data_IF_254137371302
#
_entry.id   IF_254137371302
#
_cell.length_a   1.000
_cell.length_b   1.000
_cell.length_c   1.000
_cell.angle_alpha   90.00
_cell.angle_beta   90.00
_cell.angle_gamma   90.00
#
_symmetry.space_group_name_H-M   'P 1'
#
loop_
_entity.id
_entity.type
_entity.pdbx_description
1 polymer ?
#
# COMPACT_ATOMS: atom_id res chain seq x y z
N UNK A 1 9.69 49.75 -16.21
CA UNK A 1 8.84 48.21 -16.89
C UNK A 1 7.79 48.99 -15.75
N UNK A 2 6.20 48.84 -16.32
CA UNK A 2 4.98 49.33 -15.75
C UNK A 2 4.60 47.88 -15.05
N UNK A 3 4.41 48.15 -13.42
CA UNK A 3 3.93 47.16 -12.82
C UNK A 3 2.87 45.97 -12.94
N UNK A 4 1.77 47.01 -13.99
CA UNK A 4 1.01 46.15 -15.22
C UNK A 4 1.72 45.11 -16.17
N UNK A 5 2.59 45.70 -16.22
CA UNK A 5 2.75 44.83 -18.00
C UNK A 5 3.40 43.82 -17.22
N UNK A 6 4.52 43.74 -15.94
CA UNK A 6 5.19 42.12 -15.59
C UNK A 6 3.83 41.84 -14.67
N UNK A 7 2.68 42.05 -14.42
CA UNK A 7 1.45 41.73 -13.57
C UNK A 7 1.29 40.41 -14.73
N UNK A 8 1.13 40.89 -15.82
CA UNK A 8 0.14 40.55 -16.72
C UNK A 8 0.88 39.37 -17.37
N UNK A 9 2.46 39.79 -17.41
CA UNK A 9 3.19 38.39 -17.73
C UNK A 9 3.50 37.26 -17.05
N UNK A 10 3.24 37.65 -16.00
CA UNK A 10 3.25 36.24 -14.54
C UNK A 10 2.09 35.87 -14.59
N UNK A 11 1.16 36.32 -15.21
CA UNK A 11 -0.27 35.72 -15.06
C UNK A 11 -0.43 34.92 -16.09
N UNK A 12 0.28 35.20 -17.66
CA UNK A 12 0.21 34.19 -18.96
C UNK A 12 1.11 33.16 -18.53
N UNK A 13 2.58 33.25 -17.63
CA UNK A 13 2.63 32.04 -17.44
C UNK A 13 2.09 30.93 -16.23
N UNK A 14 1.05 31.72 -15.33
CA UNK A 14 0.40 30.56 -14.43
C UNK A 14 -0.44 29.53 -14.66
N UNK A 15 -0.89 29.65 -16.42
CA UNK A 15 -1.57 28.37 -16.87
C UNK A 15 -0.31 27.26 -17.09
N UNK A 16 0.73 27.38 -17.80
CA UNK A 16 1.55 26.78 -17.73
C UNK A 16 2.26 25.98 -16.73
N UNK A 17 2.23 27.38 -15.83
CA UNK A 17 3.40 26.60 -14.60
C UNK A 17 2.13 25.36 -13.59
N UNK A 18 0.61 25.97 -13.56
CA UNK A 18 0.01 25.05 -13.45
C UNK A 18 -0.41 23.84 -14.04
N UNK A 19 -0.35 23.88 -15.47
CA UNK A 19 -0.06 22.52 -16.08
C UNK A 19 0.94 21.58 -15.86
N UNK A 20 2.11 21.96 -15.35
CA UNK A 20 3.25 21.35 -15.21
C UNK A 20 3.20 20.81 -13.85
N UNK A 21 2.91 21.49 -13.15
CA UNK A 21 2.49 21.25 -11.61
C UNK A 21 1.59 20.37 -11.89
N UNK A 22 0.76 20.05 -12.25
CA UNK A 22 -0.69 19.31 -12.52
C UNK A 22 -0.45 17.78 -13.17
N UNK A 23 0.30 18.04 -14.67
CA UNK A 23 1.06 16.59 -15.07
C UNK A 23 1.80 16.00 -14.37
N UNK A 24 3.12 16.62 -13.35
CA UNK A 24 4.05 15.81 -13.21
C UNK A 24 3.67 15.56 -11.42
N UNK A 25 2.42 15.82 -10.93
CA UNK A 25 1.65 15.43 -9.90
C UNK A 25 0.70 14.37 -9.49
N UNK A 26 -0.05 14.15 -10.56
CA UNK A 26 -1.24 13.60 -10.50
C UNK A 26 -1.75 12.55 -11.34
N UNK A 27 -0.42 12.07 -12.28
CA UNK A 27 -0.47 10.52 -12.66
C UNK A 27 0.37 9.68 -12.93
N UNK A 28 1.44 9.80 -11.73
CA UNK A 28 2.23 8.73 -11.82
C UNK A 28 2.88 9.24 -10.68
N UNK A 29 4.13 8.65 -9.42
CA UNK A 29 4.88 8.66 -8.55
C UNK A 29 5.75 7.67 -8.45
N UNK A 30 7.12 7.86 -8.10
CA UNK A 30 7.73 6.89 -7.37
C UNK A 30 8.48 6.64 -5.92
N UNK A 31 8.60 5.95 -5.69
CA UNK A 31 8.81 5.80 -4.18
C UNK A 31 9.78 4.83 -4.05
N UNK A 32 11.15 5.00 -3.22
CA UNK A 32 11.60 3.62 -2.52
C UNK A 32 11.05 3.22 -1.63
N UNK A 33 11.39 1.84 -1.54
CA UNK A 33 10.93 1.01 -0.54
C UNK A 33 11.75 1.11 0.16
N UNK A 34 11.59 0.93 1.62
CA UNK A 34 12.67 1.69 2.73
C UNK A 34 12.58 -0.16 3.77
N UNK A 35 11.75 -1.07 3.28
CA UNK A 35 11.30 -2.12 5.00
C UNK A 35 10.87 -3.28 4.00
N UNK A 36 11.39 -4.27 4.75
CA UNK A 36 11.21 -5.89 4.42
C UNK A 36 9.66 -6.13 4.63
N UNK A 37 8.50 -5.56 4.37
CA UNK A 37 7.45 -5.90 4.92
C UNK A 37 6.81 -6.45 4.06
N UNK A 38 6.98 -5.57 2.52
CA UNK A 38 6.42 -6.73 0.95
C UNK A 38 7.12 -7.59 0.75
N UNK A 39 7.99 -8.11 1.24
CA UNK A 39 8.83 -9.14 0.87
C UNK A 39 8.38 -10.46 0.52
N UNK A 40 8.46 -11.66 -0.85
CA UNK A 40 9.61 -11.13 -1.43
C UNK A 40 8.79 -10.45 -2.78
N UNK A 41 7.57 -9.93 -2.67
CA UNK A 41 6.82 -9.14 -3.62
C UNK A 41 7.86 -7.71 -4.05
N UNK A 42 7.77 -7.14 -3.06
CA UNK A 42 8.59 -5.76 -3.10
C UNK A 42 9.95 -5.74 -2.00
N UNK A 43 11.12 -5.92 -2.21
CA UNK A 43 12.56 -5.32 -1.51
C UNK A 43 12.74 -4.17 -1.10
N UNK A 44 13.49 -4.57 -0.27
CA UNK A 44 14.30 -3.02 0.35
C UNK A 44 15.50 -2.70 -0.43
N UNK A 45 14.97 -0.86 -0.93
CA UNK A 45 15.71 -0.87 -2.33
C UNK A 45 15.12 -0.75 -3.60
N UNK A 46 13.94 -1.34 -3.59
CA UNK A 46 12.91 -1.22 -4.78
C UNK A 46 12.34 0.07 -5.05
N UNK A 47 12.19 0.81 -6.03
CA UNK A 47 11.75 2.16 -6.42
C UNK A 47 10.49 1.61 -7.25
N UNK A 48 9.69 1.99 -6.77
CA UNK A 48 8.02 1.46 -7.23
C UNK A 48 7.30 2.25 -7.82
N UNK A 49 7.11 1.90 -9.08
CA UNK A 49 6.27 3.36 -9.72
C UNK A 49 4.49 2.84 -9.47
N UNK A 50 3.96 3.60 -9.91
CA UNK A 50 2.87 4.45 -8.41
C UNK A 50 1.92 4.91 -9.51
N UNK A 51 0.37 4.57 -9.58
CA UNK A 51 -0.01 5.31 -10.98
C UNK A 51 -1.51 5.74 -9.99
N UNK A 52 -1.12 7.19 -9.49
CA UNK A 52 -1.65 8.07 -8.49
C UNK A 52 -3.21 8.09 -8.43
N UNK A 53 -3.86 8.36 -9.57
CA UNK A 53 -5.32 8.12 -9.81
C UNK A 53 -6.13 6.99 -10.30
N UNK A 54 -5.41 5.62 -9.45
CA UNK A 54 -5.79 4.63 -9.79
C UNK A 54 -7.21 4.12 -8.72
N UNK A 55 -7.49 4.77 -8.18
CA UNK A 55 -8.90 4.98 -7.08
C UNK A 55 -9.55 5.98 -7.32
N UNK A 56 -9.56 7.11 -8.31
CA UNK A 56 -9.34 8.68 -8.37
C UNK A 56 -8.89 9.36 -7.30
N UNK A 57 -8.96 10.42 -6.83
CA UNK A 57 -8.37 12.03 -6.67
C UNK A 57 -9.04 12.04 -5.01
N UNK A 58 -7.85 12.52 -4.40
CA UNK A 58 -8.56 12.71 -3.16
C UNK A 58 -7.74 13.91 -2.68
N UNK A 59 -8.01 14.22 -1.38
CA UNK A 59 -7.02 15.33 -0.74
C UNK A 59 -5.66 15.13 -0.35
N UNK A 60 -5.93 13.35 -0.55
CA UNK A 60 -4.59 12.84 0.57
C UNK A 60 -3.75 12.75 -0.81
N UNK A 61 -3.44 12.40 -1.82
CA UNK A 61 -2.51 12.72 -2.98
C UNK A 61 -2.41 14.23 -3.66
N UNK A 62 -2.82 15.35 -2.42
CA UNK A 62 -2.05 16.45 -2.45
C UNK A 62 -0.86 16.86 -1.33
N UNK A 63 -0.03 17.52 -1.67
CA UNK A 63 1.81 17.06 -1.04
C UNK A 63 0.82 17.92 0.47
N UNK A 64 0.24 18.95 0.69
CA UNK A 64 -0.65 19.38 2.16
C UNK A 64 -1.65 18.36 2.39
N UNK A 65 -2.08 17.32 1.81
CA UNK A 65 -3.36 16.39 1.89
C UNK A 65 -3.48 16.31 3.60
N UNK A 66 -2.35 15.68 4.39
CA UNK A 66 -2.21 15.69 6.15
C UNK A 66 -3.27 17.12 6.50
N UNK A 67 -3.17 18.34 6.44
CA UNK A 67 -3.99 19.22 6.46
C UNK A 67 -5.48 19.34 6.04
N UNK A 68 -5.71 18.45 4.93
CA UNK A 68 -7.01 18.54 4.36
C UNK A 68 -7.57 17.21 4.34
N UNK A 69 -7.48 16.52 5.85
CA UNK A 69 -7.87 15.38 5.95
C UNK A 69 -9.04 15.75 5.88
N UNK A 70 -10.56 15.10 5.85
CA UNK A 70 -12.01 15.36 5.89
C UNK A 70 -12.07 15.38 6.98
N UNK A 71 -12.99 15.37 8.15
CA UNK A 71 -13.74 15.73 9.43
C UNK A 71 -14.70 14.17 9.25
N UNK A 72 -14.90 14.22 8.03
CA UNK A 72 -16.44 13.00 7.32
C UNK A 72 -15.01 11.50 7.47
N UNK A 73 -15.71 10.41 7.94
CA UNK A 73 -15.61 9.37 7.57
C UNK A 73 -16.24 8.80 5.89
N UNK A 74 -16.38 9.93 5.15
CA UNK A 74 -17.24 9.72 3.72
C UNK A 74 -16.10 9.05 2.93
N UNK A 75 -14.70 9.32 3.05
CA UNK A 75 -13.84 8.84 1.85
C UNK A 75 -13.94 9.52 0.27
N UNK A 76 -14.51 10.38 -0.02
CA UNK A 76 -14.80 11.22 -0.84
C UNK A 76 -13.79 11.25 -1.96
N UNK A 77 -13.71 10.32 -2.48
CA UNK A 77 -12.62 10.54 -3.77
C UNK A 77 -13.65 10.89 -5.60
N UNK A 78 -12.77 11.87 -6.01
CA UNK A 78 -13.44 12.16 -7.23
C UNK A 78 -12.85 11.35 -8.06
N UNK A 79 -14.14 10.55 -9.09
CA UNK A 79 -14.26 9.74 -9.98
C UNK A 79 -13.40 8.41 -9.08
N UNK A 80 -14.25 8.07 -7.99
CA UNK A 80 -13.04 6.54 -7.23
C UNK A 80 -13.95 5.49 -7.80
N UNK A 81 -12.94 4.66 -7.65
CA UNK A 81 -13.45 3.21 -6.83
C UNK A 81 -12.61 2.67 -5.88
N UNK A 82 -13.15 1.33 -5.30
CA UNK A 82 -12.26 0.81 -4.83
C UNK A 82 -11.29 -0.07 -5.22
N UNK A 83 -9.89 -0.21 -4.32
CA UNK A 83 -8.87 -1.71 -5.22
C UNK A 83 -9.61 -2.44 -5.33
N UNK A 84 -9.62 -3.48 -6.32
CA UNK A 84 -9.39 -4.69 -6.44
C UNK A 84 -8.68 -5.66 -5.23
N UNK A 85 -9.03 -7.17 -4.57
CA UNK A 85 -8.87 -7.68 -3.69
C UNK A 85 -7.17 -7.93 -4.10
N UNK A 86 -6.21 -8.37 -3.58
CA UNK A 86 -4.75 -8.42 -4.49
C UNK A 86 -4.13 -7.24 -4.58
N UNK A 87 -4.68 -6.00 -4.69
CA UNK A 87 -3.62 -5.07 -5.66
C UNK A 87 -3.03 -4.23 -3.98
N UNK A 88 -1.73 -4.24 -4.83
CA UNK A 88 -0.68 -3.49 -3.93
C UNK A 88 -0.87 -2.01 -3.60
N UNK A 89 -1.33 -1.71 -2.63
CA UNK A 89 -1.74 -0.15 -2.53
C UNK A 89 -0.59 0.86 -1.74
N UNK A 90 -0.53 1.84 -2.18
CA UNK A 90 0.21 3.09 -1.89
C UNK A 90 -1.03 4.17 -1.04
N UNK A 91 -0.45 4.21 0.37
CA UNK A 91 -1.53 5.19 1.18
C UNK A 91 -0.45 6.06 2.44
N UNK A 92 -1.03 6.42 2.69
CA UNK A 92 -0.86 7.40 3.89
C UNK A 92 -1.33 6.99 4.66
N UNK A 93 -0.10 6.51 6.09
CA UNK A 93 -0.02 5.86 7.08
C UNK A 93 -1.25 5.96 8.13
N UNK A 94 -2.49 5.83 8.38
CA UNK A 94 -3.18 6.17 9.98
C UNK A 94 -2.59 6.74 10.73
N UNK A 95 -1.26 6.31 11.41
CA UNK A 95 -0.46 6.55 12.88
C UNK A 95 0.44 8.11 12.46
N UNK A 96 0.95 8.19 11.41
CA UNK A 96 1.29 9.13 10.66
C UNK A 96 0.87 9.49 9.40
N UNK A 97 0.06 10.69 8.91
CA UNK A 97 -0.24 10.89 7.30
C UNK A 97 0.97 11.72 7.03
N UNK A 98 2.10 11.60 7.43
CA UNK A 98 3.28 12.04 6.70
C UNK A 98 3.96 11.17 6.20
N UNK A 99 3.63 9.80 6.77
CA UNK A 99 4.58 8.37 6.19
C UNK A 99 3.63 7.97 5.00
N UNK A 100 4.13 7.44 4.00
CA UNK A 100 3.24 6.89 3.05
C UNK A 100 4.11 5.33 2.99
N UNK A 101 2.98 4.08 3.06
CA UNK A 101 3.50 2.90 3.24
C UNK A 101 2.79 2.39 2.06
N UNK A 102 3.04 1.11 2.08
CA UNK A 102 3.13 0.02 0.68
C UNK A 102 2.62 -1.09 1.46
N UNK A 103 0.77 -1.87 1.33
CA UNK A 103 0.73 -3.08 2.09
C UNK A 103 -0.17 -3.39 0.42
N UNK A 104 -0.57 -4.92 0.62
CA UNK A 104 -1.55 -5.84 -0.17
C UNK A 104 -2.98 -5.76 0.50
N UNK A 105 -3.94 -5.35 -0.59
CA UNK A 105 -5.49 -5.35 -0.15
C UNK A 105 -5.80 -6.75 0.38
N UNK A 106 -6.19 -7.08 1.22
CA UNK A 106 -6.60 -8.73 1.51
C UNK A 106 -8.33 -8.49 1.67
N UNK A 107 -8.71 -7.73 2.54
CA UNK A 107 -10.53 -7.21 2.23
C UNK A 107 -10.88 -5.81 2.33
N UNK A 108 -11.96 -5.98 2.18
CA UNK A 108 -12.60 -5.18 1.29
C UNK A 108 -14.16 -4.81 1.82
N UNK A 109 -14.52 -3.58 2.15
CA UNK A 109 -16.05 -3.18 3.07
C UNK A 109 -17.28 -4.42 2.53
N UNK A 110 -17.48 -4.52 3.71
CA UNK A 110 -18.51 -5.40 4.05
C UNK A 110 -18.32 -6.98 3.54
N UNK A 111 -16.44 -7.50 3.49
CA UNK A 111 -15.81 -8.85 3.96
C UNK A 111 -15.55 -8.95 5.26
N UNK A 112 -15.73 -10.29 5.68
CA UNK A 112 -15.81 -11.06 7.29
C UNK A 112 -14.18 -11.65 6.85
N UNK A 113 -13.23 -10.72 7.59
CA UNK A 113 -12.05 -11.54 7.96
C UNK A 113 -11.57 -12.12 9.09
N UNK A 114 -10.72 -13.22 9.22
CA UNK A 114 -10.79 -13.63 10.43
C UNK A 114 -8.63 -14.49 9.92
N UNK A 115 -8.30 -14.69 11.21
CA UNK A 115 -6.70 -15.26 10.92
C UNK A 115 -6.89 -16.48 12.03
N UNK A 116 -6.11 -17.30 11.25
CA UNK A 116 -6.11 -18.61 12.31
C UNK A 116 -4.59 -19.75 11.99
N UNK A 117 -3.49 -19.39 12.94
CA UNK A 117 -2.22 -19.83 12.87
C UNK A 117 -1.31 -19.17 11.39
N UNK A 118 -2.06 -17.87 11.22
CA UNK A 118 -1.52 -16.78 10.50
C UNK A 118 -2.44 -17.06 8.82
N UNK A 119 -2.95 -18.22 8.75
CA UNK A 119 -3.75 -18.30 7.70
C UNK A 119 -5.19 -17.32 7.45
N UNK A 120 -5.08 -16.27 6.34
CA UNK A 120 -6.38 -15.77 6.38
C UNK A 120 -7.94 -16.44 6.08
N UNK A 121 -8.72 -16.20 6.85
CA UNK A 121 -10.11 -16.69 6.37
C UNK A 121 -10.93 -15.59 6.13
N UNK A 122 -11.37 -15.72 4.83
CA UNK A 122 -11.95 -14.67 4.05
C UNK A 122 -13.39 -14.68 3.64
N UNK A 123 -14.61 -14.40 4.45
CA UNK A 123 -16.08 -14.64 3.82
C UNK A 123 -16.01 -16.73 4.50
N UNK A 124 -15.40 -16.63 5.53
CA UNK A 124 -15.93 -18.38 5.89
C UNK A 124 -14.63 -19.04 5.26
N UNK A 125 -13.98 -18.49 4.00
CA UNK A 125 -13.03 -19.78 3.26
C UNK A 125 -11.74 -19.49 3.74
N UNK A 126 -10.88 -20.29 4.45
CA UNK A 126 -9.60 -20.15 4.15
C UNK A 126 -8.31 -19.84 2.62
N UNK A 127 -7.87 -19.01 2.84
CA UNK A 127 -7.11 -19.00 1.88
C UNK A 127 -6.28 -19.91 1.45
N UNK A 128 -5.91 -20.33 0.15
CA UNK A 128 -5.06 -21.44 0.02
C UNK A 128 -3.55 -21.32 -0.02
N UNK A 129 -2.56 -21.93 0.53
CA UNK A 129 -0.84 -21.75 0.47
C UNK A 129 -0.73 -22.95 -0.16
N UNK A 130 0.78 -22.75 -1.00
CA UNK A 130 1.11 -23.65 -1.94
C UNK A 130 2.71 -22.97 -1.35
N UNK A 131 3.11 -24.23 -0.19
CA UNK A 131 4.81 -24.29 0.30
C UNK A 131 5.61 -24.08 -1.22
N UNK A 132 6.33 -23.15 -1.09
CA UNK A 132 7.84 -22.89 -2.07
C UNK A 132 9.16 -23.05 -1.79
N UNK A 133 9.17 -24.15 -0.38
CA UNK A 133 10.21 -23.94 0.11
C UNK A 133 10.98 -23.03 1.23
N UNK A 134 12.47 -23.40 1.70
CA UNK A 134 12.74 -22.10 2.36
C UNK A 134 13.32 -21.17 1.82
N UNK A 135 13.58 -19.96 2.61
CA UNK A 135 14.39 -18.94 2.21
C UNK A 135 14.00 -18.11 2.85
N UNK A 136 14.96 -16.96 2.36
CA UNK A 136 15.51 -15.45 3.59
C UNK A 136 14.65 -14.47 3.52
N UNK A 137 14.88 -13.17 4.63
CA UNK A 137 14.85 -12.48 4.60
C UNK A 137 15.64 -11.69 5.59
N UNK A 138 15.28 -10.37 5.00
CA UNK A 138 16.29 -9.30 5.40
C UNK A 138 15.91 -8.56 6.48
N UNK A 139 15.46 -9.12 7.92
CA UNK A 139 15.61 -8.28 8.93
C UNK A 139 16.20 -7.27 9.40
N UNK A 140 17.19 -6.60 8.83
CA UNK A 140 17.93 -5.41 9.67
C UNK A 140 19.16 -5.36 8.08
N UNK A 141 19.18 -4.47 8.01
CA UNK A 141 20.57 -3.87 6.51
C UNK A 141 21.50 -5.33 7.34
N UNK A 142 21.66 -5.92 5.90
CA UNK A 142 23.17 -7.36 6.14
C UNK A 142 22.56 -8.37 7.27
N UNK A 143 21.28 -8.34 8.03
CA UNK A 143 21.05 -9.65 8.51
C UNK A 143 19.95 -10.49 8.27
N UNK A 144 20.30 -11.44 7.93
CA UNK A 144 19.36 -12.76 7.32
C UNK A 144 19.03 -13.41 8.52
N UNK A 145 17.57 -13.61 8.05
CA UNK A 145 16.80 -14.55 8.73
C UNK A 145 15.85 -15.74 7.60
N UNK A 146 15.84 -17.02 8.99
CA UNK A 146 15.56 -18.06 8.40
C UNK A 146 13.63 -17.38 7.79
N UNK A 147 13.13 -17.62 6.65
CA UNK A 147 11.96 -18.18 6.86
C UNK A 147 11.56 -18.60 5.36
N UNK A 148 10.01 -18.63 5.90
CA UNK A 148 9.50 -20.20 4.70
C UNK A 148 8.92 -18.84 3.48
N UNK A 149 8.81 -19.85 2.43
CA UNK A 149 8.07 -18.97 1.15
C UNK A 149 6.51 -19.41 0.96
N UNK A 150 5.69 -19.09 0.72
CA UNK A 150 4.30 -19.45 0.49
C UNK A 150 3.57 -19.16 -0.85
N UNK A 151 3.03 -19.40 -1.70
CA UNK A 151 2.05 -18.97 -2.66
C UNK A 151 0.84 -18.85 -2.01
N UNK A 152 0.14 -18.01 -2.08
CA UNK A 152 -1.28 -17.64 -1.58
C UNK A 152 -2.29 -17.62 -2.42
N UNK A 153 -3.18 -17.66 -2.67
CA UNK A 153 -4.42 -17.86 -3.26
C UNK A 153 -5.57 -16.61 -2.83
N UNK A 154 -5.66 -16.15 -3.55
CA UNK A 154 -6.54 -15.09 -3.04
C UNK A 154 -8.00 -15.27 -4.41
N UNK A 155 -9.32 -15.30 -3.82
CA UNK A 155 -10.65 -15.00 -4.80
C UNK A 155 -10.34 -14.48 -6.13
N UNK A 156 -10.86 -15.08 -6.75
CA UNK A 156 -10.36 -14.79 -8.21
C UNK A 156 -9.74 -15.25 -9.69
N UNK A 157 -8.44 -16.68 -8.26
CA UNK A 157 -7.50 -17.36 -9.15
C UNK A 157 -6.48 -16.06 -9.18
N UNK A 158 -5.81 -14.94 -8.28
CA UNK A 158 -5.07 -14.23 -7.94
C UNK A 158 -4.25 -15.25 -7.70
N UNK A 159 -2.90 -15.14 -7.32
CA UNK A 159 -1.82 -15.69 -6.70
C UNK A 159 -0.78 -14.46 -6.26
N UNK A 160 -0.02 -14.47 -5.31
CA UNK A 160 1.01 -13.65 -4.63
C UNK A 160 1.86 -14.40 -3.39
N UNK A 161 3.58 -14.20 -3.75
CA UNK A 161 4.29 -14.68 -2.59
C UNK A 161 3.99 -13.88 -1.47
N UNK A 162 4.06 -15.19 0.21
CA UNK A 162 4.03 -14.30 1.18
C UNK A 162 5.61 -14.97 1.93
N UNK A 163 6.28 -14.06 3.11
CA UNK A 163 6.92 -14.55 3.82
C UNK A 163 6.60 -15.06 4.96
N UNK A 164 6.76 -16.18 5.82
CA UNK A 164 6.39 -16.69 7.10
C UNK A 164 7.95 -17.22 7.83
N UNK A 165 8.19 -16.68 9.05
CA UNK A 165 9.65 -16.38 9.80
C UNK A 165 9.29 -17.70 10.47
N UNK A 166 8.11 -17.77 11.43
CA UNK A 166 7.42 -18.65 12.57
C UNK A 166 6.08 -19.49 11.78
N UNK A 167 5.73 -20.48 12.40
CA UNK A 167 5.04 -21.30 12.16
C UNK A 167 3.51 -20.93 13.32
N UNK A 168 3.86 -20.07 14.15
CA UNK A 168 2.61 -18.94 15.31
C UNK A 168 3.17 -18.07 15.90
N UNK A 169 2.70 -16.99 15.04
CA UNK A 169 3.58 -15.52 15.75
C UNK A 169 2.44 -15.12 16.58
N UNK A 170 2.45 -13.97 17.00
CA UNK A 170 1.89 -12.48 17.67
C UNK A 170 0.18 -12.32 16.77
N UNK A 171 0.68 -12.13 15.55
CA UNK A 171 -0.34 -11.57 14.33
C UNK A 171 -0.72 -12.52 13.90
N UNK A 172 -0.84 -14.02 14.01
CA UNK A 172 -1.41 -15.38 13.54
C UNK A 172 -2.79 -15.43 14.03
N UNK A 173 -3.50 -14.61 15.00
CA UNK A 173 -4.88 -15.59 15.31
C UNK A 173 -5.38 -14.39 15.25
N UNK A 174 -6.45 -13.23 14.69
CA UNK A 174 -7.65 -12.55 14.86
C UNK A 174 -8.60 -13.29 14.71
N UNK A 175 -9.65 -12.68 15.62
CA UNK A 175 -11.41 -13.03 15.87
C UNK A 175 -12.02 -12.44 14.40
N UNK A 176 -13.13 -13.43 14.31
CA UNK A 176 -13.50 -12.90 12.98
C UNK A 176 -14.28 -11.56 13.14
N UNK A 177 -14.22 -10.50 12.46
CA UNK A 177 -14.72 -8.86 12.19
C UNK A 177 -15.13 -8.71 10.65
N UNK A 178 -16.18 -7.92 10.54
CA UNK A 178 -16.09 -7.39 9.26
C UNK A 178 -15.99 -6.14 8.94
N UNK A 179 -15.01 -5.72 7.93
CA UNK A 179 -14.88 -4.85 7.28
C UNK A 179 -15.93 -3.67 7.27
N UNK A 180 -15.43 -2.82 7.53
CA UNK A 180 -16.62 -1.27 7.68
C UNK A 180 -16.32 -0.93 6.15
N UNK A 181 -17.86 -0.22 5.87
CA UNK A 181 -17.95 0.95 5.02
C UNK A 181 -16.66 1.67 4.84
N UNK A 182 -16.24 2.24 3.70
CA UNK A 182 -14.96 3.24 3.24
C UNK A 182 -13.54 2.84 4.36
N UNK A 183 -13.27 1.30 4.62
CA UNK A 183 -12.36 0.86 4.99
C UNK A 183 -11.74 -0.36 3.90
N UNK A 184 -10.37 -0.49 4.10
CA UNK A 184 -9.94 -1.74 3.54
C UNK A 184 -9.13 -2.40 4.77
N UNK A 185 -8.89 -4.14 4.68
CA UNK A 185 -8.24 -4.59 5.27
C UNK A 185 -6.70 -4.86 5.06
N UNK A 186 -5.33 -4.59 5.07
CA UNK A 186 -4.58 -4.66 4.28
C UNK A 186 -3.56 -5.52 5.02
N UNK A 187 -2.80 -6.32 4.51
CA UNK A 187 -1.66 -7.12 5.24
C UNK A 187 0.06 -6.73 3.89
N UNK A 188 0.98 -7.17 5.10
CA UNK A 188 2.34 -6.93 4.66
C UNK A 188 2.24 -8.48 3.60
N UNK A 189 3.29 -8.81 2.64
CA UNK A 189 3.40 -9.81 2.11
C UNK A 189 4.27 -10.98 2.69
N UNK A 190 5.25 -9.96 3.55
CA UNK A 190 6.12 -10.56 4.32
C UNK A 190 5.36 -10.96 6.75
N UNK A 191 4.74 -12.00 6.18
CA UNK A 191 3.40 -11.69 7.38
C UNK A 191 4.17 -11.60 8.54
N UNK A 192 5.63 -12.17 8.87
CA UNK A 192 5.69 -11.96 10.51
C UNK A 192 6.87 -9.90 10.85
N UNK A 193 6.78 -10.07 9.61
CA UNK A 193 7.60 -8.46 9.78
C UNK A 193 6.82 -7.84 9.22
N UNK A 194 5.54 -7.27 9.21
CA UNK A 194 4.64 -6.15 8.83
C UNK A 194 3.52 -5.40 10.24
N UNK A 195 3.77 -4.42 10.03
CA UNK A 195 2.91 -3.93 10.95
C UNK A 195 1.49 -3.13 9.77
N UNK A 196 0.56 -4.03 10.17
CA UNK A 196 -0.35 -4.27 8.88
C UNK A 196 -1.69 -3.68 9.70
N UNK A 197 -2.91 -4.22 8.91
CA UNK A 197 -4.42 -3.40 9.83
C UNK A 197 -4.57 -4.56 11.15
N UNK A 198 -3.22 -5.97 10.61
CA UNK A 198 -3.41 -6.53 12.10
C UNK A 198 -2.76 -5.54 13.76
N UNK A 199 -2.49 -5.01 13.37
CA UNK A 199 -1.63 -3.75 14.66
C UNK A 199 -2.53 -2.72 14.47
N UNK A 200 -3.18 -2.52 15.90
CA UNK A 200 -3.87 -1.32 15.96
C UNK A 200 -2.72 -0.11 15.20
N UNK A 201 -3.57 1.13 15.39
CA UNK A 201 -2.96 2.32 14.71
C UNK A 201 -2.74 3.15 16.27
N UNK A 202 -2.85 2.70 17.64
CA UNK A 202 -2.17 2.78 18.43
C UNK A 202 -1.17 2.40 18.85
N UNK A 203 -0.13 1.24 18.49
CA UNK A 203 0.70 0.36 18.33
C UNK A 203 1.62 0.53 17.50
N UNK A 204 0.96 1.55 16.37
CA UNK A 204 2.19 1.78 15.18
C UNK A 204 1.49 0.78 14.07
N UNK A 205 0.56 0.36 13.87
CA UNK A 205 -0.13 -0.44 12.84
C UNK A 205 -0.94 0.29 11.86
N UNK A 206 -1.44 -0.45 11.57
CA UNK A 206 -2.50 0.39 10.25
C UNK A 206 -3.65 0.25 10.53
N UNK A 207 -4.27 -0.61 11.31
CA UNK A 207 -5.43 -1.28 11.74
C UNK A 207 -6.12 -1.94 10.54
N UNK A 208 -7.26 -0.69 10.39
CA UNK A 208 -8.34 -0.93 9.28
C UNK A 208 -8.09 0.28 8.62
N UNK A 209 -8.23 0.49 7.36
CA UNK A 209 -6.87 1.56 6.22
C UNK A 209 -8.32 2.07 6.07
N UNK A 210 -8.51 3.35 6.34
CA UNK A 210 -9.62 4.21 5.35
C UNK A 210 -9.22 4.46 4.06
N UNK A 211 -10.35 4.25 3.09
CA UNK A 211 -10.31 4.71 1.46
C UNK A 211 -9.76 5.62 1.06
N UNK A 212 -9.86 7.27 2.38
CA UNK A 212 -9.27 8.25 1.66
C UNK A 212 -8.00 8.59 1.65
N UNK A 213 -6.96 7.53 2.84
CA UNK A 213 -5.66 7.52 2.65
C UNK A 213 -4.91 6.95 1.59
N UNK A 214 -5.29 6.52 0.57
CA UNK A 214 -5.31 5.84 -0.77
C UNK A 214 -4.69 7.11 -1.51
N UNK A 215 -2.99 6.85 -1.86
CA UNK A 215 -2.30 7.33 -3.11
C UNK A 215 -2.66 7.37 -4.59
N UNK A 216 -2.49 5.52 -4.51
CA UNK A 216 -2.51 5.03 -5.70
C UNK A 216 -1.68 3.60 -5.72
N UNK A 217 -1.70 2.55 -6.69
CA UNK A 217 -1.31 1.57 -7.23
C UNK A 217 -0.17 1.39 -7.58
N UNK A 218 0.63 0.11 -6.44
CA UNK A 218 1.96 -0.01 -7.32
C UNK A 218 1.70 -1.10 -8.36
N UNK A 219 2.03 -0.85 -9.28
CA UNK A 219 2.15 -1.53 -10.60
C UNK A 219 3.34 -1.99 -11.32
N UNK A 220 4.65 -1.74 -11.10
CA UNK A 220 5.74 -1.91 -11.68
C UNK A 220 7.15 -1.33 -10.46
N UNK A 221 8.39 -2.45 -10.23
CA UNK A 221 9.33 -1.90 -9.97
C UNK A 221 10.23 -1.40 -11.00
N UNK A 222 10.38 -0.38 -10.97
CA UNK A 222 11.49 0.36 -12.03
C UNK A 222 12.51 0.14 -12.25
N UNK A 223 13.15 -0.04 -10.85
CA UNK A 223 14.76 -0.59 -10.70
C UNK A 223 14.80 -0.59 -9.13
N UNK A 224 15.87 -1.37 -8.77
CA UNK A 224 16.32 -1.77 -7.29
C UNK A 224 17.78 -1.72 -7.48
N UNK A 225 18.31 -0.20 -6.56
CA UNK A 225 19.85 -0.06 -6.16
C UNK A 225 20.84 -1.07 -5.82
N UNK A 226 20.00 -1.98 -5.00
CA UNK A 226 20.94 -3.69 -4.40
C UNK A 226 20.60 -4.69 -5.26
N UNK A 227 19.59 -4.82 -6.35
CA UNK A 227 19.82 -5.77 -7.25
C UNK A 227 19.62 -4.86 -9.09
N UNK A 228 20.30 -4.95 -9.67
CA UNK A 228 19.71 -4.30 -10.93
C UNK A 228 19.37 -5.48 -11.72
N UNK A 229 18.90 -6.55 -11.08
CA UNK A 229 18.42 -7.29 -12.32
C UNK A 229 16.74 -7.10 -11.84
N UNK A 230 16.21 -6.32 -11.07
CA UNK A 230 14.88 -6.24 -10.48
C UNK A 230 14.13 -5.32 -11.50
N UNK A 231 13.33 -5.68 -12.64
CA UNK A 231 12.83 -4.80 -13.16
C UNK A 231 11.29 -5.72 -13.35
N UNK A 232 10.10 -5.49 -12.95
CA UNK A 232 9.11 -6.07 -12.64
C UNK A 232 8.05 -5.97 -12.71
N UNK A 233 6.74 -6.34 -13.22
CA UNK A 233 5.58 -5.82 -12.66
C UNK A 233 5.41 -6.36 -11.63
N UNK A 234 4.52 -5.42 -10.62
CA UNK A 234 4.10 -5.34 -9.46
C UNK A 234 2.43 -6.39 -9.57
N UNK A 235 2.10 -7.95 -9.19
CA UNK A 235 1.24 -8.25 -9.20
C UNK A 235 0.58 -8.90 -8.14
#
# INVERSE_FOLDING_TARGET
MTLRKFARDILSCLPVLLGFLTIHTALAAAYIVPSASMEPTLMIGDQIGVIVPSYGLSTANLPFGPALKPHDSSGRRLFGHLPHRGDVVVFRAPANLHQTWVKRVIGLPGDTVALVHGRVILNGTVLPWKDMGPTREESRKNVWRAAERYEETLPGNRHHDILKMAQDGDLDNIAPFTVPANHLFVMGDNRDNSADSRVSVADGGVGLLPVWNLQGEARAVLWSWRDISRTALVL
#
